data_IF_401889960587
#
_entry.id   IF_401889960587
#
_cell.length_a   1.000
_cell.length_b   1.000
_cell.length_c   1.000
_cell.angle_alpha   90.00
_cell.angle_beta   90.00
_cell.angle_gamma   90.00
#
_symmetry.space_group_name_H-M   'P 1'
#
loop_
_entity.id
_entity.type
_entity.pdbx_description
1 polymer ?
#
# COMPACT_ATOMS: atom_id res chain seq x y z
N UNK A 1 -18.87 -12.12 -30.85
CA UNK A 1 -19.92 -12.76 -29.86
C UNK A 1 -19.92 -13.85 -29.14
N UNK A 2 -20.61 -14.18 -28.25
CA UNK A 2 -21.32 -15.22 -27.57
C UNK A 2 -21.41 -14.76 -26.43
N UNK A 3 -23.00 -15.27 -26.27
CA UNK A 3 -23.94 -14.68 -24.82
C UNK A 3 -24.38 -15.92 -23.91
N UNK A 4 -24.80 -15.82 -22.72
CA UNK A 4 -26.03 -16.63 -22.20
C UNK A 4 -24.69 -17.99 -21.62
N UNK A 5 -25.35 -18.58 -19.87
CA UNK A 5 -26.16 -18.17 -18.76
C UNK A 5 -25.63 -19.33 -17.87
N UNK A 6 -26.68 -19.50 -17.08
CA UNK A 6 -27.67 -19.37 -16.06
C UNK A 6 -27.54 -19.17 -14.62
N UNK A 7 -28.48 -19.76 -13.53
CA UNK A 7 -28.80 -19.70 -12.10
C UNK A 7 -28.53 -20.73 -11.21
N UNK A 8 -28.55 -20.68 -10.25
CA UNK A 8 -29.09 -21.97 -9.10
C UNK A 8 -28.12 -22.22 -8.09
N UNK A 9 -28.32 -21.57 -6.83
CA UNK A 9 -29.06 -22.05 -5.80
C UNK A 9 -29.34 -23.44 -4.78
N UNK A 10 -29.11 -23.34 -3.76
CA UNK A 10 -30.05 -24.14 -2.72
C UNK A 10 -30.13 -24.13 -1.50
N UNK A 11 -31.01 -24.26 -0.40
CA UNK A 11 -31.47 -23.78 0.43
C UNK A 11 -31.05 -24.71 1.90
N UNK A 12 -30.46 -24.70 2.67
CA UNK A 12 -31.05 -25.22 4.08
C UNK A 12 -30.98 -24.37 5.50
N UNK A 13 -32.24 -24.80 5.93
CA UNK A 13 -32.64 -23.53 7.61
C UNK A 13 -32.87 -24.46 8.50
N UNK A 14 -32.67 -24.12 9.55
CA UNK A 14 -33.63 -24.47 11.20
C UNK A 14 -32.46 -25.41 11.67
N UNK A 15 -32.72 -26.42 12.53
CA UNK A 15 -33.47 -25.89 13.84
C UNK A 15 -32.52 -25.24 15.14
N UNK A 16 -33.24 -24.53 16.41
CA UNK A 16 -33.12 -24.39 17.41
C UNK A 16 -33.90 -25.28 18.61
N UNK A 17 -32.60 -25.64 19.74
CA UNK A 17 -33.74 -26.07 20.74
C UNK A 17 -32.48 -25.36 22.19
N UNK A 18 -33.63 -25.64 23.26
CA UNK A 18 -33.24 -24.61 24.57
C UNK A 18 -33.66 -26.09 25.41
N UNK A 19 -32.60 -25.91 26.30
CA UNK A 19 -32.61 -26.94 27.53
C UNK A 19 -32.04 -26.11 29.12
N UNK A 20 -32.76 -27.03 29.90
CA UNK A 20 -32.58 -26.17 31.12
C UNK A 20 -32.64 -26.73 32.28
N UNK A 21 -32.34 -25.81 33.45
CA UNK A 21 -32.81 -26.41 35.22
C UNK A 21 -30.97 -26.32 35.79
N UNK A 22 -30.95 -26.46 36.92
CA UNK A 22 -30.35 -26.59 38.24
C UNK A 22 -29.40 -26.00 38.67
N UNK A 23 -29.43 -25.53 40.10
CA UNK A 23 -28.53 -24.55 40.55
C UNK A 23 -27.88 -25.38 42.21
N UNK A 24 -26.98 -24.84 42.19
CA UNK A 24 -26.21 -24.65 43.32
C UNK A 24 -24.57 -24.32 43.63
N UNK A 25 -23.84 -24.06 44.58
CA UNK A 25 -22.28 -23.16 44.67
C UNK A 25 -21.70 -24.65 45.03
N UNK A 26 -20.34 -24.67 45.22
CA UNK A 26 -19.48 -23.55 44.69
C UNK A 26 -17.84 -24.03 44.58
N UNK A 27 -17.25 -23.55 43.50
CA UNK A 27 -15.27 -23.38 43.58
C UNK A 27 -15.25 -24.51 42.92
N UNK A 28 -14.87 -24.20 41.13
CA UNK A 28 -13.95 -23.83 40.50
C UNK A 28 -13.39 -23.13 39.47
N UNK A 29 -12.75 -22.38 38.83
CA UNK A 29 -11.90 -22.15 38.10
C UNK A 29 -12.75 -21.05 36.77
N UNK A 30 -12.00 -20.21 36.02
CA UNK A 30 -11.87 -19.75 34.77
C UNK A 30 -13.84 -19.03 34.69
N UNK A 31 -14.07 -17.98 35.45
CA UNK A 31 -14.96 -16.87 35.39
C UNK A 31 -14.57 -16.18 34.35
N UNK A 32 -15.68 -16.23 33.03
CA UNK A 32 -16.54 -15.30 32.12
C UNK A 32 -15.87 -13.71 31.86
N UNK A 33 -16.58 -13.21 30.83
CA UNK A 33 -16.80 -11.59 30.78
C UNK A 33 -17.99 -11.32 29.54
N UNK A 34 -19.18 -11.16 30.23
CA UNK A 34 -19.60 -10.75 29.16
C UNK A 34 -19.37 -9.56 28.44
N UNK A 35 -20.42 -8.23 27.60
CA UNK A 35 -19.90 -7.22 27.11
C UNK A 35 -19.10 -6.16 27.22
N UNK A 36 -18.63 -5.42 26.04
CA UNK A 36 -18.45 -4.13 26.19
C UNK A 36 -18.43 -3.68 24.60
N UNK A 37 -18.80 -1.64 25.01
CA UNK A 37 -19.38 -1.16 23.45
C UNK A 37 -17.51 -0.28 23.15
N UNK A 38 -17.41 0.49 22.04
CA UNK A 38 -16.96 0.85 21.70
C UNK A 38 -15.59 1.54 22.04
N UNK A 39 -14.43 1.05 21.07
CA UNK A 39 -13.52 2.35 20.97
C UNK A 39 -13.13 1.67 19.78
N UNK A 40 -12.97 2.63 19.22
CA UNK A 40 -12.23 4.25 19.25
C UNK A 40 -10.87 4.61 19.93
N UNK A 41 -9.75 3.77 18.82
CA UNK A 41 -8.48 4.40 18.84
C UNK A 41 -8.13 5.60 18.21
N UNK A 42 -8.64 6.68 18.90
CA UNK A 42 -8.17 8.20 18.70
C UNK A 42 -6.98 8.43 18.49
N UNK A 43 -6.06 7.91 17.46
CA UNK A 43 -4.86 9.12 17.22
C UNK A 43 -5.22 9.90 16.11
N UNK A 44 -4.93 11.52 16.72
CA UNK A 44 -5.10 13.14 16.88
C UNK A 44 -5.45 13.01 15.16
N UNK A 45 -6.55 14.13 15.65
CA UNK A 45 -6.98 15.18 14.24
C UNK A 45 -6.02 15.74 13.04
N UNK A 46 -6.76 16.15 12.06
CA UNK A 46 -6.24 16.80 10.83
C UNK A 46 -5.38 16.06 9.73
N UNK A 47 -5.19 14.82 10.36
CA UNK A 47 -4.68 14.34 8.84
C UNK A 47 -5.81 14.06 8.09
N UNK A 48 -6.27 14.73 6.85
CA UNK A 48 -7.09 14.97 6.10
C UNK A 48 -7.39 13.52 5.39
N UNK A 49 -8.27 12.68 5.52
CA UNK A 49 -8.63 10.76 5.00
C UNK A 49 -8.16 11.25 3.75
N UNK A 50 -7.42 10.39 3.26
CA UNK A 50 -7.05 10.20 1.96
C UNK A 50 -8.15 10.04 1.03
N UNK A 51 -8.67 9.81 -0.04
CA UNK A 51 -9.52 8.94 -0.63
C UNK A 51 -9.31 7.85 -1.47
N UNK A 52 -9.92 6.84 -1.28
CA UNK A 52 -9.44 5.08 -1.29
C UNK A 52 -9.62 5.37 -2.77
N UNK A 53 -8.63 4.38 -3.47
CA UNK A 53 -8.50 4.43 -4.75
C UNK A 53 -6.85 4.38 -5.37
N UNK A 54 -6.68 3.73 -6.76
CA UNK A 54 -5.14 3.68 -7.09
C UNK A 54 -4.70 5.25 -8.03
N UNK A 55 -3.87 5.48 -6.87
CA UNK A 55 -2.82 6.80 -7.39
C UNK A 55 -1.67 6.46 -8.89
N UNK A 56 -1.56 7.56 -9.68
CA UNK A 56 -0.53 7.20 -10.41
C UNK A 56 0.25 8.12 -11.20
N UNK A 57 1.78 8.14 -10.88
CA UNK A 57 2.40 9.46 -11.14
C UNK A 57 3.44 8.67 -12.51
N UNK A 58 4.16 9.22 -13.52
CA UNK A 58 5.18 9.19 -13.94
C UNK A 58 6.05 10.00 -14.24
N UNK A 59 7.10 10.37 -15.03
CA UNK A 59 8.15 11.25 -15.36
C UNK A 59 8.21 11.46 -17.19
N UNK A 60 8.41 11.92 -17.82
CA UNK A 60 9.23 11.86 -18.59
C UNK A 60 10.51 10.61 -19.32
N UNK A 61 10.87 10.38 -20.16
CA UNK A 61 12.26 9.43 -19.98
C UNK A 61 13.36 10.50 -19.86
N UNK A 62 14.39 9.56 -19.09
CA UNK A 62 15.71 10.55 -18.39
C UNK A 62 16.28 10.82 -19.99
N UNK A 63 17.67 10.86 -20.19
CA UNK A 63 18.51 10.45 -21.51
C UNK A 63 19.30 9.21 -21.23
N UNK A 64 19.13 8.70 -20.20
CA UNK A 64 19.65 7.09 -20.68
C UNK A 64 18.85 6.23 -21.03
N UNK A 65 17.07 6.59 -20.96
CA UNK A 65 15.84 5.71 -21.23
C UNK A 65 14.60 5.16 -20.58
N UNK A 66 15.12 5.90 -19.24
CA UNK A 66 14.34 5.74 -17.90
C UNK A 66 13.49 6.77 -17.58
N UNK A 67 11.83 6.42 -17.02
CA UNK A 67 11.48 7.25 -16.47
C UNK A 67 10.98 6.73 -15.22
N UNK A 68 10.34 7.49 -14.27
CA UNK A 68 9.68 7.17 -12.98
C UNK A 68 8.32 6.69 -13.38
N UNK A 69 8.47 5.50 -12.51
CA UNK A 69 6.58 4.82 -12.00
C UNK A 69 6.62 4.39 -11.10
N UNK A 70 5.40 5.83 -10.43
CA UNK A 70 5.25 5.47 -8.90
C UNK A 70 3.46 5.29 -9.13
N UNK A 71 3.14 3.98 -8.58
CA UNK A 71 1.77 3.88 -8.12
C UNK A 71 1.14 3.93 -6.76
N UNK A 72 0.35 4.01 -5.90
CA UNK A 72 0.34 4.13 -4.97
C UNK A 72 -1.47 3.65 -4.19
N UNK A 73 -1.68 2.67 -3.85
CA UNK A 73 -3.28 2.03 -3.41
C UNK A 73 -3.38 2.64 -2.04
N UNK A 74 -4.30 3.21 -2.16
CA UNK A 74 -5.49 3.77 -0.86
C UNK A 74 -6.60 3.26 -0.42
N UNK A 75 -6.42 2.63 0.77
CA UNK A 75 -8.01 2.09 1.40
C UNK A 75 -8.29 2.09 2.80
N UNK A 76 -9.42 2.47 3.17
CA UNK A 76 -9.87 2.91 5.04
C UNK A 76 -9.04 4.34 4.51
N UNK A 77 -8.58 4.94 3.74
CA UNK A 77 -8.15 6.44 3.99
C UNK A 77 -6.45 6.00 4.27
N UNK A 78 -5.93 5.02 4.23
CA UNK A 78 -4.12 4.46 4.17
C UNK A 78 -3.92 4.20 3.43
N UNK A 79 -2.92 4.17 2.86
CA UNK A 79 -1.76 3.65 2.09
C UNK A 79 -1.46 2.37 2.19
N UNK A 80 -2.24 1.22 1.65
CA UNK A 80 -1.94 -0.07 1.54
C UNK A 80 -0.80 -0.94 0.41
N UNK A 81 -0.25 0.04 -0.62
CA UNK A 81 0.34 -0.65 -1.62
C UNK A 81 1.15 0.72 -1.83
N UNK A 82 2.53 0.40 -2.04
CA UNK A 82 3.56 1.43 -2.77
C UNK A 82 4.35 0.84 -3.90
N UNK A 83 4.05 1.40 -5.10
CA UNK A 83 4.95 0.12 -6.20
C UNK A 83 5.91 1.53 -7.05
N UNK A 84 6.90 2.32 -6.21
CA UNK A 84 7.62 2.90 -6.61
C UNK A 84 8.77 2.05 -7.87
N UNK A 85 9.28 2.83 -9.01
CA UNK A 85 10.54 2.14 -9.65
C UNK A 85 10.47 2.88 -11.26
N UNK A 86 11.22 2.39 -11.81
CA UNK A 86 12.07 3.00 -13.03
C UNK A 86 11.72 2.30 -14.35
N UNK A 87 11.12 2.41 -15.23
CA UNK A 87 10.52 2.01 -16.90
C UNK A 87 11.62 2.29 -17.81
N UNK A 88 12.01 1.09 -18.09
CA UNK A 88 12.70 1.63 -19.81
C UNK A 88 11.66 1.80 -20.86
N UNK A 89 11.94 2.49 -22.33
CA UNK A 89 11.02 2.30 -22.97
C UNK A 89 10.51 1.35 -24.03
N UNK A 90 11.17 -0.24 -23.32
CA UNK A 90 10.53 -1.54 -23.52
C UNK A 90 9.73 -1.86 -22.89
N UNK A 91 9.26 -1.21 -21.54
CA UNK A 91 8.54 -1.52 -20.77
C UNK A 91 9.08 -2.39 -19.41
N UNK A 92 10.85 -2.49 -19.50
CA UNK A 92 10.96 -3.52 -18.50
C UNK A 92 11.26 -2.53 -16.88
N UNK A 93 11.41 -2.89 -16.33
CA UNK A 93 11.97 -1.90 -14.90
C UNK A 93 13.25 -2.49 -14.70
N UNK A 94 13.46 -1.81 -13.65
CA UNK A 94 15.24 -0.92 -13.70
C UNK A 94 15.50 -2.27 -12.45
N UNK A 95 14.75 -2.27 -11.73
CA UNK A 95 14.60 -3.67 -10.68
C UNK A 95 15.13 -5.33 -11.44
N UNK A 96 14.49 -5.28 -12.20
CA UNK A 96 14.81 -6.71 -12.98
C UNK A 96 15.94 -7.05 -13.75
N UNK A 97 16.89 -5.48 -14.19
CA UNK A 97 18.19 -5.64 -15.04
C UNK A 97 19.28 -5.89 -14.03
N UNK A 98 19.70 -7.56 -14.07
CA UNK A 98 20.64 -7.79 -13.20
C UNK A 98 22.01 -7.18 -13.70
N UNK A 99 22.47 -6.56 -14.48
CA UNK A 99 23.69 -5.54 -14.74
C UNK A 99 23.72 -5.00 -14.19
N UNK A 100 22.41 -3.77 -14.68
CA UNK A 100 22.35 -2.59 -13.81
C UNK A 100 22.96 -2.78 -12.35
N UNK A 101 21.76 -3.69 -11.72
CA UNK A 101 21.83 -3.88 -10.17
C UNK A 101 23.12 -4.29 -9.50
N UNK A 102 24.10 -5.30 -10.20
CA UNK A 102 25.34 -5.58 -9.91
C UNK A 102 26.14 -4.25 -9.84
N UNK A 103 26.08 -3.79 -10.71
CA UNK A 103 26.76 -2.85 -11.24
C UNK A 103 26.80 -1.32 -10.23
N UNK A 104 25.41 -1.09 -9.88
CA UNK A 104 24.96 -0.46 -9.18
C UNK A 104 25.78 -0.63 -7.91
N UNK A 105 25.16 -1.86 -7.12
CA UNK A 105 25.63 -2.20 -5.61
C UNK A 105 27.40 -2.06 -5.77
N UNK A 106 27.92 -2.55 -6.80
CA UNK A 106 29.29 -2.40 -6.62
C UNK A 106 30.40 -1.34 -6.59
N UNK A 107 29.06 -0.20 -6.65
CA UNK A 107 29.84 1.14 -6.75
C UNK A 107 29.38 1.99 -5.52
N UNK A 108 27.96 1.89 -5.50
CA UNK A 108 27.06 2.64 -4.34
C UNK A 108 26.89 1.87 -2.88
N UNK A 109 27.05 0.62 -2.98
CA UNK A 109 26.54 -0.45 -1.74
C UNK A 109 25.24 -1.39 -1.72
N UNK A 110 24.61 -0.43 -2.53
CA UNK A 110 22.98 -0.65 -2.81
C UNK A 110 22.68 -0.89 -3.88
N UNK A 111 21.45 -1.79 -4.76
CA UNK A 111 21.35 -2.37 -6.21
C UNK A 111 20.02 -0.97 -6.25
N UNK A 112 19.46 -0.72 -7.48
CA UNK A 112 18.32 -0.62 -7.52
C UNK A 112 17.17 -0.79 -7.06
N UNK A 113 16.76 -2.18 -6.83
CA UNK A 113 15.84 -3.07 -6.85
C UNK A 113 15.65 -2.50 -5.32
N UNK A 114 16.61 -2.92 -4.32
CA UNK A 114 17.04 -2.86 -2.81
C UNK A 114 16.36 -1.68 -2.24
N UNK A 115 16.83 -0.51 -2.95
CA UNK A 115 16.57 1.09 -2.75
C UNK A 115 15.18 1.25 -2.68
N UNK A 116 14.15 0.46 -3.97
CA UNK A 116 13.20 0.55 -4.03
C UNK A 116 11.95 -0.18 -3.47
N UNK A 117 12.58 -1.02 -2.98
CA UNK A 117 11.98 -2.15 -2.07
C UNK A 117 11.93 -1.32 -0.70
N UNK A 118 13.20 -0.98 -0.22
CA UNK A 118 13.31 -0.03 0.73
C UNK A 118 12.23 1.08 0.90
N UNK A 119 12.14 1.73 -0.23
CA UNK A 119 11.21 3.25 -0.60
C UNK A 119 9.67 2.86 -0.53
N UNK A 120 9.39 1.76 -0.37
CA UNK A 120 7.94 1.18 -0.99
C UNK A 120 7.86 0.81 0.19
N UNK A 121 8.45 -0.25 0.99
CA UNK A 121 8.01 -0.32 2.49
C UNK A 121 7.89 0.85 3.39
N UNK A 122 9.04 1.53 3.67
CA UNK A 122 8.89 2.70 4.39
C UNK A 122 7.59 3.61 4.52
N UNK A 123 7.28 4.04 2.80
CA UNK A 123 5.84 4.12 2.66
C UNK A 123 4.76 3.74 3.52
N UNK A 124 4.43 2.76 3.26
CA UNK A 124 3.53 1.64 3.32
C UNK A 124 3.30 1.36 5.12
N UNK A 125 4.58 0.90 5.58
CA UNK A 125 4.91 1.25 7.39
C UNK A 125 4.79 2.53 8.10
N UNK A 126 5.39 3.63 7.66
CA UNK A 126 5.01 4.99 8.12
C UNK A 126 3.84 5.58 7.82
N UNK A 127 3.02 5.16 7.02
CA UNK A 127 2.15 6.10 6.31
C UNK A 127 2.23 7.53 5.67
N UNK A 128 3.53 7.89 6.39
CA UNK A 128 4.29 9.70 6.38
C UNK A 128 5.27 9.53 5.13
N UNK A 129 5.15 10.19 4.54
CA UNK A 129 6.66 10.87 3.79
C UNK A 129 8.09 11.33 4.38
N UNK A 130 7.84 12.65 5.11
CA UNK A 130 8.51 12.60 6.04
C UNK A 130 9.61 11.99 6.72
N UNK A 131 8.82 10.94 7.34
CA UNK A 131 9.26 9.91 8.47
C UNK A 131 10.04 8.67 7.32
N UNK A 132 10.07 8.63 5.61
CA UNK A 132 10.38 7.99 4.83
C UNK A 132 12.20 8.60 5.15
N UNK A 133 13.27 7.62 5.93
CA UNK A 133 14.64 7.73 5.36
C UNK A 133 15.04 7.51 4.00
N UNK A 134 16.06 8.27 3.56
CA UNK A 134 16.90 8.09 2.40
C UNK A 134 17.86 6.92 2.16
N UNK A 135 17.25 6.06 0.95
CA UNK A 135 18.72 5.38 0.65
C UNK A 135 20.42 5.98 0.79
N UNK A 136 20.68 5.35 1.66
CA UNK A 136 22.51 6.08 1.33
C UNK A 136 22.96 5.11 0.23
N UNK A 137 23.41 5.67 -0.98
CA UNK A 137 24.22 5.35 -2.26
C UNK A 137 23.28 5.22 -3.12
N UNK A 138 21.92 5.77 -3.07
CA UNK A 138 20.72 5.71 -4.15
C UNK A 138 20.11 7.55 -3.61
N UNK A 139 20.61 7.94 -3.98
CA UNK A 139 19.92 9.20 -2.97
C UNK A 139 19.34 10.02 -4.16
N UNK A 140 19.47 10.22 -5.04
CA UNK A 140 18.18 10.25 -6.47
C UNK A 140 17.11 9.42 -6.65
N UNK A 141 17.20 8.39 -6.35
CA UNK A 141 16.04 7.13 -6.15
C UNK A 141 15.10 7.91 -4.97
N UNK A 142 15.71 7.95 -3.82
CA UNK A 142 15.22 8.84 -2.89
C UNK A 142 14.35 9.69 -2.57
N UNK A 143 15.07 11.17 -4.14
CA UNK A 143 14.61 12.35 -4.32
C UNK A 143 13.37 11.73 -5.43
N UNK A 144 13.60 11.28 -5.93
CA UNK A 144 12.69 10.85 -6.79
C UNK A 144 11.35 10.37 -6.13
N UNK A 145 11.54 9.37 -5.52
CA UNK A 145 10.30 8.94 -4.79
C UNK A 145 9.61 9.94 -3.80
N UNK A 146 10.14 10.90 -3.19
CA UNK A 146 10.04 12.13 -2.20
C UNK A 146 8.73 12.92 -3.23
N UNK A 147 9.28 13.51 -4.34
CA UNK A 147 8.95 14.25 -5.33
C UNK A 147 7.59 13.76 -6.02
N UNK A 148 7.37 12.09 -5.98
CA UNK A 148 6.45 11.27 -6.79
C UNK A 148 5.87 11.06 -5.53
N UNK A 149 6.08 10.66 -4.28
CA UNK A 149 4.89 10.11 -3.10
C UNK A 149 3.69 11.89 -2.85
N UNK A 150 4.90 13.09 -2.93
CA UNK A 150 4.05 14.52 -2.94
C UNK A 150 2.66 14.59 -3.36
N UNK A 151 3.08 14.43 -5.05
CA UNK A 151 2.31 14.67 -5.82
C UNK A 151 1.34 13.45 -5.90
N UNK A 152 0.98 12.27 -5.42
CA UNK A 152 -0.03 11.50 -5.75
C UNK A 152 -0.06 11.31 -4.18
N UNK A 153 0.22 11.83 -2.88
CA UNK A 153 -0.41 12.33 -1.96
C UNK A 153 -1.47 13.52 -1.95
N UNK A 154 -1.07 14.69 -2.54
CA UNK A 154 -2.31 15.80 -3.06
C UNK A 154 -3.12 14.85 -4.02
N UNK A 155 -2.47 14.11 -5.01
CA UNK A 155 -4.03 13.77 -6.16
C UNK A 155 -5.04 12.66 -4.99
N UNK A 156 -4.25 12.05 -3.94
CA UNK A 156 -5.18 11.16 -2.81
C UNK A 156 -5.82 12.10 -2.11
N UNK A 157 -5.59 13.33 -1.58
CA UNK A 157 -6.42 13.93 -0.75
C UNK A 157 -7.78 14.77 -1.68
N UNK A 158 -7.57 15.14 -2.98
CA UNK A 158 -8.00 15.45 -4.06
C UNK A 158 -9.06 14.61 -4.70
N UNK A 159 -9.05 13.31 -4.15
CA UNK A 159 -9.42 11.97 -4.99
C UNK A 159 -9.56 11.96 -6.65
N UNK A 160 -8.53 12.36 -7.15
CA UNK A 160 -8.11 12.44 -8.48
C UNK A 160 -7.12 11.39 -9.08
N UNK A 161 -7.52 10.50 -9.23
CA UNK A 161 -7.23 8.81 -10.67
C UNK A 161 -6.53 9.12 -11.68
N UNK A 162 -6.51 10.43 -12.15
CA UNK A 162 -5.74 10.40 -13.14
C UNK A 162 -4.09 10.75 -13.06
N UNK A 163 -3.50 10.29 -14.08
CA UNK A 163 -2.10 9.94 -14.02
C UNK A 163 -1.41 11.42 -14.57
N UNK A 164 -0.89 11.54 -12.68
CA UNK A 164 0.48 12.95 -12.86
C UNK A 164 1.60 12.90 -14.04
N UNK A 165 1.76 13.79 -14.34
CA UNK A 165 3.16 13.97 -15.00
C UNK A 165 3.57 14.59 -13.99
N UNK A 166 4.74 14.00 -13.65
CA UNK A 166 6.16 14.81 -12.84
C UNK A 166 7.14 15.91 -13.74
N UNK A 167 6.63 15.68 -14.98
CA UNK A 167 7.68 16.07 -15.96
C UNK A 167 9.29 15.50 -16.26
N UNK A 168 10.52 17.06 -16.21
CA UNK A 168 11.71 16.04 -16.36
C UNK A 168 12.60 16.22 -15.10
#
# INVERSE_FOLDING_TARGET
>A
MKKKLLTGSLLVASLVMLAACGSKSDDKVAMSSEAKTEKVAKSTDDKAMLKDGTYKAESAFDERGWKVVHTITVAEGKITESNFGYENKDGKQKADDEEYNKNMKAKSGVSSKEATEKLNSQLVEKQNIEDVEVVSGATHTSENFKKSTEALLKAAKEGKTDTIDLGK
#
